data_IF_085111614063
#
_entry.id   IF_085111614063
#
_cell.length_a   1.000
_cell.length_b   1.000
_cell.length_c   1.000
_cell.angle_alpha   90.00
_cell.angle_beta   90.00
_cell.angle_gamma   90.00
#
_symmetry.space_group_name_H-M   'P 1'
#
loop_
_entity.id
_entity.type
_entity.pdbx_description
1 polymer ?
#
# COMPACT_ATOMS: atom_id res chain seq x y z
N UNK A 1 10.55 -19.07 20.44
CA UNK A 1 10.36 -17.34 19.71
C UNK A 1 9.37 -16.70 21.31
N UNK A 2 10.08 -15.90 21.98
CA UNK A 2 9.05 -15.34 22.92
C UNK A 2 7.58 -14.68 22.57
N UNK A 3 6.83 -15.17 23.07
CA UNK A 3 5.39 -14.54 22.96
C UNK A 3 5.74 -13.00 23.57
N UNK A 4 5.27 -12.19 22.76
CA UNK A 4 5.48 -10.71 22.40
C UNK A 4 3.59 -10.26 22.94
N UNK A 5 3.88 -9.95 24.51
CA UNK A 5 3.09 -9.37 25.50
C UNK A 5 2.68 -8.06 25.38
N UNK A 6 1.69 -7.70 25.71
CA UNK A 6 1.05 -5.89 26.21
C UNK A 6 0.27 -6.33 27.40
N UNK A 7 0.71 -5.52 28.44
CA UNK A 7 -0.33 -5.35 29.63
C UNK A 7 -1.02 -4.09 29.36
N UNK A 8 -2.53 -3.83 28.91
CA UNK A 8 -2.99 -2.97 28.82
C UNK A 8 -3.77 -2.30 29.98
N UNK A 9 -3.74 -3.51 31.14
CA UNK A 9 -4.32 -2.90 32.63
C UNK A 9 -4.04 -4.18 33.64
N UNK A 10 -3.62 -4.16 34.74
CA UNK A 10 -3.80 -4.95 35.88
C UNK A 10 -4.36 -6.35 35.45
N UNK A 11 -5.18 -6.70 34.98
CA UNK A 11 -6.33 -7.32 34.44
C UNK A 11 -6.36 -7.81 33.01
N UNK A 12 -5.54 -6.95 31.90
CA UNK A 12 -5.56 -7.56 30.63
C UNK A 12 -4.18 -7.66 30.20
N UNK A 13 -3.58 -8.87 29.79
CA UNK A 13 -2.64 -9.04 29.25
C UNK A 13 -2.89 -10.03 27.89
N UNK A 14 -2.35 -9.19 26.94
CA UNK A 14 -2.94 -10.00 25.50
C UNK A 14 -1.48 -10.23 24.67
N UNK A 15 -1.17 -11.36 23.62
CA UNK A 15 -0.86 -11.84 23.20
C UNK A 15 -1.01 -10.68 21.30
N UNK A 16 0.39 -10.04 21.16
CA UNK A 16 0.45 -9.15 19.91
C UNK A 16 1.06 -9.31 19.19
N UNK A 17 0.61 -8.87 17.73
CA UNK A 17 1.47 -8.96 16.11
C UNK A 17 2.01 -7.72 16.18
N UNK A 18 3.22 -7.21 15.96
CA UNK A 18 3.26 -6.50 14.48
C UNK A 18 2.80 -6.38 13.30
N UNK A 19 1.74 -5.56 13.13
CA UNK A 19 1.74 -5.11 11.43
C UNK A 19 2.19 -4.18 11.21
N UNK A 20 2.28 -4.26 9.74
CA UNK A 20 2.54 -2.90 9.09
C UNK A 20 1.57 -1.43 8.63
N UNK A 21 2.06 -0.32 8.79
CA UNK A 21 0.71 0.34 9.44
C UNK A 21 -0.08 1.19 7.73
N UNK A 22 -1.07 0.17 7.33
CA UNK A 22 -1.53 0.25 6.71
C UNK A 22 -3.13 1.60 7.26
N UNK A 23 -3.69 2.54 6.21
CA UNK A 23 -4.84 3.09 6.97
C UNK A 23 -5.54 2.07 8.04
N UNK A 24 -6.06 2.44 9.54
CA UNK A 24 -6.23 1.27 9.89
C UNK A 24 -7.87 0.96 9.80
N UNK A 25 -8.94 -0.24 9.69
CA UNK A 25 -9.87 -0.39 9.62
C UNK A 25 -10.70 0.83 10.70
N UNK A 26 -10.14 0.34 11.87
CA UNK A 26 -11.02 0.99 12.54
C UNK A 26 -11.25 2.34 12.28
N UNK A 27 -10.84 2.90 11.89
CA UNK A 27 -10.71 4.30 11.25
C UNK A 27 -11.72 4.47 10.17
N UNK A 28 -12.59 3.52 9.49
CA UNK A 28 -13.75 3.37 8.45
C UNK A 28 -15.01 4.20 8.63
N UNK A 29 -14.97 3.84 9.97
CA UNK A 29 -16.44 4.69 10.62
C UNK A 29 -16.32 6.15 10.41
N UNK A 30 -15.08 6.67 10.56
CA UNK A 30 -14.78 8.53 10.37
C UNK A 30 -14.31 8.70 9.04
N UNK A 31 -13.88 7.79 8.20
CA UNK A 31 -13.89 8.14 6.68
C UNK A 31 -15.03 8.32 5.75
N UNK A 32 -16.15 7.14 6.48
CA UNK A 32 -17.45 7.38 5.68
C UNK A 32 -18.20 8.49 6.24
N UNK A 33 -17.54 9.32 7.21
CA UNK A 33 -18.22 10.59 7.70
C UNK A 33 -17.81 11.42 7.18
N UNK A 34 -16.58 11.22 6.50
CA UNK A 34 -15.96 12.38 5.50
C UNK A 34 -14.62 13.03 6.02
N UNK A 35 -14.42 12.44 7.38
CA UNK A 35 -13.21 12.97 8.43
C UNK A 35 -12.04 12.25 7.47
N UNK A 36 -11.03 13.46 7.09
CA UNK A 36 -9.80 13.04 5.95
C UNK A 36 -8.84 12.59 7.23
N UNK A 37 -7.72 12.39 6.53
CA UNK A 37 -7.01 11.69 7.81
C UNK A 37 -6.04 12.57 8.44
N UNK A 38 -5.87 13.65 7.62
CA UNK A 38 -5.20 15.63 7.84
C UNK A 38 -5.77 15.61 9.21
N UNK A 39 -7.55 15.36 9.06
CA UNK A 39 -8.07 16.04 10.21
C UNK A 39 -7.96 14.95 11.07
N UNK A 40 -7.50 13.58 10.87
CA UNK A 40 -7.70 12.67 11.94
C UNK A 40 -6.28 13.03 13.02
N UNK A 41 -5.16 13.56 11.93
CA UNK A 41 -4.29 13.50 12.83
C UNK A 41 -3.90 14.39 13.58
N UNK A 42 -4.67 15.92 13.29
CA UNK A 42 -4.81 16.84 13.48
C UNK A 42 -5.22 17.19 15.09
N UNK A 43 -6.59 16.03 14.83
CA UNK A 43 -7.62 15.75 16.11
C UNK A 43 -6.79 15.07 16.91
N UNK A 44 -5.71 14.19 16.62
CA UNK A 44 -4.80 13.31 17.47
C UNK A 44 -4.15 13.98 18.41
N UNK A 45 -2.85 14.56 17.22
CA UNK A 45 -2.02 15.35 17.94
C UNK A 45 -2.28 16.28 18.82
N UNK A 46 -3.79 17.47 18.84
CA UNK A 46 -4.28 18.20 19.75
C UNK A 46 -4.84 17.20 20.83
N UNK A 47 -5.65 16.25 20.84
CA UNK A 47 -6.70 15.89 22.04
C UNK A 47 -5.85 14.76 22.38
N UNK A 48 -4.78 14.16 22.01
CA UNK A 48 -3.65 13.06 22.78
C UNK A 48 -2.61 13.58 22.91
N UNK A 49 -1.85 14.49 22.03
CA UNK A 49 -0.39 13.81 21.78
C UNK A 49 -0.15 13.26 20.47
N UNK A 50 -0.62 12.42 20.34
CA UNK A 50 -0.09 11.47 18.89
C UNK A 50 -0.46 12.25 17.50
N UNK A 51 0.32 11.46 17.03
CA UNK A 51 0.67 11.86 15.38
C UNK A 51 0.63 10.56 14.59
N UNK A 52 -0.13 9.83 13.90
CA UNK A 52 -0.28 8.56 13.29
C UNK A 52 0.52 9.28 11.80
N UNK A 53 0.87 10.30 11.41
CA UNK A 53 1.15 10.41 9.83
C UNK A 53 2.98 9.70 10.01
N UNK A 54 3.39 9.66 11.21
CA UNK A 54 4.35 8.94 10.69
C UNK A 54 4.89 7.25 11.41
N UNK A 55 3.69 6.95 11.97
CA UNK A 55 3.49 5.75 12.46
C UNK A 55 3.88 4.27 11.45
N UNK A 56 4.41 3.84 11.38
CA UNK A 56 5.04 2.68 10.86
C UNK A 56 4.13 1.53 10.63
N UNK A 57 4.19 1.19 11.87
CA UNK A 57 3.28 0.10 12.48
C UNK A 57 2.71 0.25 13.61
N UNK A 58 1.11 -0.72 13.07
CA UNK A 58 -0.24 -1.00 13.99
C UNK A 58 0.16 -2.38 14.65
N UNK A 59 -0.33 -2.69 15.86
CA UNK A 59 -0.25 -3.63 16.58
C UNK A 59 -1.46 -4.44 16.78
N UNK A 60 -1.73 -5.63 16.20
CA UNK A 60 -3.13 -6.64 16.71
C UNK A 60 -3.17 -7.33 17.73
N UNK A 61 -3.88 -7.56 18.57
CA UNK A 61 -4.54 -8.26 19.12
C UNK A 61 -3.89 -10.08 18.62
N UNK A 62 -3.74 -10.50 19.05
CA UNK A 62 -3.59 -12.34 18.69
C UNK A 62 -4.71 -13.06 18.89
N UNK A 63 -5.26 -13.05 20.19
CA UNK A 63 -6.16 -13.39 21.03
C UNK A 63 -6.97 -11.93 21.55
N UNK A 64 -8.30 -11.83 21.47
CA UNK A 64 -8.68 -10.91 22.45
C UNK A 64 -8.86 -11.49 23.73
N UNK A 65 -8.20 -10.94 25.12
CA UNK A 65 -8.55 -11.40 25.97
C UNK A 65 -9.73 -11.35 26.89
N UNK A 66 -10.71 -12.46 27.31
CA UNK A 66 -12.09 -12.34 27.89
C UNK A 66 -12.49 -10.73 29.06
N UNK A 67 -11.28 -9.98 29.64
CA UNK A 67 -10.89 -9.65 30.50
C UNK A 67 -10.47 -8.34 30.27
N UNK A 68 -10.30 -7.95 29.18
CA UNK A 68 -10.03 -6.61 27.60
C UNK A 68 -11.29 -5.87 27.45
N UNK A 69 -11.38 -5.23 27.76
CA UNK A 69 -12.91 -4.05 27.98
C UNK A 69 -12.74 -3.57 26.70
N UNK A 70 -13.88 -4.55 25.93
CA UNK A 70 -14.20 -3.66 24.60
C UNK A 70 -13.20 -4.61 23.51
N UNK A 71 -14.09 -4.81 21.90
CA UNK A 71 -12.94 -5.67 20.83
C UNK A 71 -11.59 -4.71 20.71
N UNK A 72 -10.22 -4.41 21.39
CA UNK A 72 -9.41 -4.13 21.33
C UNK A 72 -9.00 -4.74 20.15
N UNK A 73 -9.01 -4.12 18.71
CA UNK A 73 -8.42 -5.51 18.05
C UNK A 73 -6.94 -4.68 17.71
N UNK A 74 -7.19 -3.71 17.82
CA UNK A 74 -5.52 -3.20 17.29
C UNK A 74 -5.22 -1.50 18.17
N UNK A 75 -3.73 -1.22 18.30
CA UNK A 75 -3.74 -0.56 18.93
C UNK A 75 -2.27 0.40 18.07
N UNK A 76 -1.39 1.55 18.24
CA UNK A 76 -0.27 2.32 17.91
C UNK A 76 0.55 2.64 18.83
N UNK A 77 1.64 2.32 19.09
CA UNK A 77 2.25 2.95 19.75
C UNK A 77 3.43 3.86 18.83
N UNK A 78 3.48 5.27 19.45
CA UNK A 78 4.06 6.31 19.42
C UNK A 78 4.58 7.17 20.47
N UNK A 79 5.89 6.92 20.01
CA UNK A 79 6.93 7.03 21.15
C UNK A 79 6.42 6.26 22.72
N UNK A 80 6.48 7.17 24.19
CA UNK A 80 5.75 6.82 24.88
C UNK A 80 3.91 6.41 25.36
N UNK A 81 3.47 6.96 24.33
CA UNK A 81 1.79 6.53 24.37
C UNK A 81 1.79 5.21 23.60
N UNK A 82 0.66 4.73 24.32
CA UNK A 82 -0.72 4.14 22.88
C UNK A 82 -1.88 4.37 23.09
N UNK A 83 -2.48 4.29 21.71
CA UNK A 83 -3.29 4.79 21.23
C UNK A 83 -4.28 3.97 21.04
N UNK A 84 -5.33 3.57 21.48
CA UNK A 84 -6.41 2.82 20.96
C UNK A 84 -7.64 3.18 20.39
N UNK A 85 -8.00 3.30 19.41
CA UNK A 85 -10.00 3.30 18.95
C UNK A 85 -10.26 2.31 19.37
N UNK A 86 -11.60 2.40 19.33
CA UNK A 86 -12.40 1.88 19.90
C UNK A 86 -13.72 2.02 19.00
N UNK A 87 -13.82 2.13 17.58
CA UNK A 87 -15.27 3.08 16.64
C UNK A 87 -14.46 4.27 16.64
N UNK A 88 -15.65 4.79 16.90
CA UNK A 88 -15.46 6.04 17.02
C UNK A 88 -14.35 6.83 18.42
N UNK A 89 -14.41 6.29 19.14
CA UNK A 89 -13.87 6.43 20.55
C UNK A 89 -12.46 6.08 21.01
N UNK A 90 -11.71 7.21 21.42
CA UNK A 90 -9.78 6.66 21.58
C UNK A 90 -9.71 6.66 23.06
N UNK A 91 -8.86 5.94 23.67
CA UNK A 91 -8.37 5.57 24.80
C UNK A 91 -6.66 5.59 24.51
N UNK A 92 -5.96 6.49 25.45
CA UNK A 92 -4.40 7.09 25.22
C UNK A 92 -4.03 6.85 26.94
N UNK A 93 -2.77 5.58 26.77
CA UNK A 93 -1.85 5.67 27.78
C UNK A 93 -0.97 5.83 28.11
N UNK A 94 -0.11 5.92 28.92
CA UNK A 94 1.36 6.74 28.67
C UNK A 94 2.28 5.68 29.62
N UNK A 95 3.11 5.59 29.29
CA UNK A 95 4.07 4.27 29.59
C UNK A 95 4.77 5.32 31.02
N UNK A 96 4.30 4.63 32.48
CA UNK A 96 4.95 5.26 33.49
C UNK A 96 7.14 5.06 33.53
N UNK A 97 7.63 5.77 33.41
CA UNK A 97 8.90 5.94 33.31
C UNK A 97 9.48 5.46 31.92
N UNK A 98 9.60 5.94 30.66
CA UNK A 98 9.89 5.27 29.76
C UNK A 98 11.56 6.43 29.22
N UNK A 99 13.07 5.38 29.47
CA UNK A 99 13.93 6.03 28.36
C UNK A 99 13.55 6.56 27.31
N UNK A 100 14.22 7.26 26.69
CA UNK A 100 14.21 8.04 24.99
C UNK A 100 15.08 6.63 24.31
N UNK A 101 14.70 5.64 23.54
CA UNK A 101 15.18 4.77 22.63
C UNK A 101 15.83 5.81 21.42
N UNK A 102 16.79 5.17 20.70
CA UNK A 102 17.94 5.26 19.55
C UNK A 102 16.98 5.55 18.74
N UNK A 103 17.42 6.43 17.78
CA UNK A 103 17.23 6.63 16.40
C UNK A 103 17.36 5.72 15.35
N UNK A 104 16.84 5.09 14.41
CA UNK A 104 16.54 4.12 13.50
C UNK A 104 18.13 4.49 12.46
N UNK A 105 18.95 3.71 11.91
CA UNK A 105 19.79 3.46 10.84
C UNK A 105 19.46 3.96 9.31
N UNK A 106 20.29 4.79 8.27
CA UNK A 106 19.32 5.52 7.60
C UNK A 106 19.05 4.42 6.10
N UNK A 107 18.14 4.46 5.85
CA UNK A 107 17.91 3.96 4.51
C UNK A 107 18.21 4.16 3.42
N UNK A 108 18.56 3.02 2.63
CA UNK A 108 19.12 3.11 0.94
C UNK A 108 17.90 3.84 0.51
N UNK A 109 18.52 4.61 -0.48
CA UNK A 109 17.50 5.45 -1.15
C UNK A 109 16.61 4.57 -2.13
N UNK A 110 15.36 4.43 -1.79
CA UNK A 110 14.38 3.41 -2.63
C UNK A 110 14.29 4.08 -3.54
N UNK A 111 14.39 4.33 -5.10
CA UNK A 111 13.40 4.52 -6.09
C UNK A 111 12.09 4.42 -5.60
N UNK A 112 11.29 4.34 -5.07
CA UNK A 112 9.82 4.57 -4.38
C UNK A 112 9.86 5.68 -3.54
N UNK A 113 11.35 6.00 -3.14
CA UNK A 113 11.13 7.08 -1.90
C UNK A 113 10.29 8.34 -2.10
N UNK A 114 9.73 8.42 -3.35
CA UNK A 114 8.69 9.92 -3.52
C UNK A 114 7.38 9.53 -3.61
N UNK A 115 7.03 8.32 -3.33
CA UNK A 115 5.54 7.51 -3.88
C UNK A 115 5.35 7.20 -2.66
N UNK A 116 3.14 7.02 -2.97
CA UNK A 116 2.52 6.76 -1.80
C UNK A 116 2.07 5.55 -2.26
N UNK A 117 2.34 4.70 -1.28
CA UNK A 117 2.46 3.09 -1.23
C UNK A 117 0.74 2.61 -1.48
N UNK A 118 0.41 1.84 -2.26
CA UNK A 118 -0.79 1.28 -1.94
C UNK A 118 -0.45 -0.37 -1.40
N UNK A 119 -1.20 -0.59 -0.15
CA UNK A 119 -1.43 -1.68 0.76
C UNK A 119 -1.41 -2.77 -0.10
N UNK A 120 -0.70 -4.07 0.61
CA UNK A 120 -1.09 -5.88 0.45
C UNK A 120 -2.03 -5.88 1.11
N UNK A 121 -2.99 -6.83 0.87
CA UNK A 121 -2.82 -7.69 -0.46
C UNK A 121 -3.87 -6.40 -0.89
N UNK A 122 -4.02 -6.46 -2.27
CA UNK A 122 -4.48 -5.32 -3.22
C UNK A 122 -6.21 -6.31 -3.50
N UNK A 123 -7.09 -5.47 -3.13
CA UNK A 123 -8.34 -5.77 -3.47
C UNK A 123 -8.92 -5.34 -5.48
N UNK A 124 -8.72 -6.02 -6.32
CA UNK A 124 -8.70 -5.62 -7.09
C UNK A 124 -9.81 -5.01 -7.68
N UNK A 125 -10.99 -5.68 -7.31
CA UNK A 125 -12.49 -5.52 -7.87
C UNK A 125 -12.79 -3.75 -7.30
N UNK A 126 -12.31 -4.03 -6.20
CA UNK A 126 -12.45 -2.67 -5.33
C UNK A 126 -11.63 -1.57 -5.96
N UNK A 127 -10.71 -1.67 -6.44
CA UNK A 127 -9.71 -0.67 -6.67
C UNK A 127 -10.36 -0.17 -8.78
N UNK A 128 -10.62 -1.92 -9.74
CA UNK A 128 -11.19 -1.30 -10.50
C UNK A 128 -12.54 -0.47 -10.28
N UNK A 129 -13.31 -0.66 -9.86
CA UNK A 129 -14.68 -0.19 -9.53
C UNK A 129 -15.19 0.48 -8.55
N UNK A 130 -14.33 1.21 -8.27
CA UNK A 130 -14.29 2.51 -7.11
C UNK A 130 -12.85 3.37 -7.65
N UNK A 131 -11.88 3.25 -8.50
CA UNK A 131 -10.85 4.18 -8.49
C UNK A 131 -10.81 4.44 -10.60
N UNK A 132 -10.44 3.78 -11.11
CA UNK A 132 -11.20 3.33 -12.39
C UNK A 132 -11.70 4.46 -12.42
N UNK A 133 -12.77 5.20 -12.61
CA UNK A 133 -14.24 6.32 -12.98
C UNK A 133 -12.91 7.19 -12.45
N UNK A 134 -12.62 7.33 -11.51
CA UNK A 134 -11.89 8.30 -10.36
C UNK A 134 -10.66 8.48 -11.26
N UNK A 135 -9.91 8.37 -11.51
CA UNK A 135 -8.65 8.42 -12.87
C UNK A 135 -8.77 8.44 -14.06
N UNK A 136 -9.69 8.22 -15.11
CA UNK A 136 -10.26 8.48 -15.76
C UNK A 136 -11.03 9.90 -16.73
N UNK A 137 -11.87 9.88 -15.11
CA UNK A 137 -12.44 11.11 -15.40
C UNK A 137 -13.48 11.45 -16.72
N UNK A 138 -13.83 12.33 -17.07
CA UNK A 138 -15.21 12.55 -18.32
C UNK A 138 -14.61 12.36 -19.29
N UNK A 139 -13.09 12.70 -19.81
CA UNK A 139 -12.32 13.25 -20.98
C UNK A 139 -11.77 11.32 -21.46
N UNK A 140 -11.58 10.72 -20.42
CA UNK A 140 -11.22 9.44 -21.11
C UNK A 140 -9.66 9.03 -20.96
N UNK A 141 -9.04 9.94 -20.53
CA UNK A 141 -7.18 10.42 -20.04
C UNK A 141 -6.92 9.84 -18.91
N UNK A 142 -6.75 9.02 -18.12
CA UNK A 142 -6.13 8.76 -16.90
C UNK A 142 -5.18 9.98 -16.50
N UNK A 143 -5.47 10.23 -15.30
CA UNK A 143 -4.83 11.30 -14.64
C UNK A 143 -4.97 11.14 -13.27
N UNK A 144 -3.62 11.35 -13.01
CA UNK A 144 -2.91 10.96 -11.26
C UNK A 144 -3.89 11.62 -10.16
N UNK A 145 -4.79 10.62 -9.43
CA UNK A 145 -5.41 11.34 -7.98
C UNK A 145 -5.20 11.21 -7.03
N UNK A 146 -5.68 11.73 -6.17
CA UNK A 146 -5.81 10.81 -4.28
C UNK A 146 -7.07 10.52 -4.30
N UNK A 147 -8.10 10.42 -4.71
CA UNK A 147 -9.89 10.27 -4.95
C UNK A 147 -9.51 8.80 -4.24
N UNK A 148 -8.55 7.93 -4.46
CA UNK A 148 -8.58 6.99 -4.13
C UNK A 148 -8.03 6.26 -2.97
N UNK A 149 -7.23 7.63 -2.45
CA UNK A 149 -6.73 7.59 -0.88
C UNK A 149 -7.63 6.78 -0.05
N UNK A 150 -7.30 6.22 1.21
CA UNK A 150 -5.91 5.71 1.83
C UNK A 150 -5.50 4.49 0.93
N UNK A 151 -7.03 3.63 0.35
CA UNK A 151 -6.79 2.17 -0.30
C UNK A 151 -5.69 2.44 -1.49
N UNK A 152 -5.39 3.19 -2.19
CA UNK A 152 -5.17 3.24 -3.39
C UNK A 152 -4.32 4.69 -3.97
N UNK A 153 -2.94 4.51 -4.80
CA UNK A 153 -2.17 5.74 -4.99
C UNK A 153 -1.95 5.44 -6.11
N UNK A 154 -3.08 5.86 -7.35
CA UNK A 154 -2.83 5.75 -8.45
C UNK A 154 -2.16 7.03 -9.24
N UNK A 155 -0.82 6.32 -10.06
CA UNK A 155 -0.27 7.38 -10.67
C UNK A 155 -0.35 7.10 -12.21
N UNK A 156 0.15 8.34 -12.74
CA UNK A 156 0.10 7.68 -14.43
C UNK A 156 1.22 8.63 -14.73
N UNK A 157 1.93 7.50 -15.48
CA UNK A 157 3.33 7.79 -15.66
C UNK A 157 3.43 9.11 -17.28
N UNK A 158 4.39 10.10 -16.91
CA UNK A 158 4.66 11.32 -17.50
C UNK A 158 5.67 11.37 -18.03
N UNK A 159 5.97 11.62 -19.42
CA UNK A 159 7.10 11.75 -20.15
C UNK A 159 7.77 12.89 -19.80
N UNK A 160 8.74 13.26 -17.81
CA UNK A 160 8.98 14.62 -17.72
C UNK A 160 10.36 14.11 -17.00
N UNK A 161 11.35 15.03 -17.37
CA UNK A 161 12.82 15.07 -17.13
C UNK A 161 12.47 14.44 -15.50
N UNK A 162 13.45 13.58 -15.01
CA UNK A 162 13.84 13.78 -13.38
C UNK A 162 13.03 12.73 -12.05
N UNK A 163 12.39 11.75 -13.07
CA UNK A 163 11.44 10.60 -12.34
C UNK A 163 11.76 9.72 -13.10
N UNK A 164 12.71 9.11 -12.04
CA UNK A 164 13.05 7.71 -12.70
C UNK A 164 12.31 6.10 -12.60
N UNK A 165 11.48 6.66 -11.76
CA UNK A 165 10.30 5.20 -12.01
C UNK A 165 9.47 5.71 -12.91
N UNK A 166 8.66 6.71 -13.07
CA UNK A 166 8.12 7.10 -14.58
C UNK A 166 8.71 6.86 -15.63
N UNK A 167 10.18 7.12 -16.04
CA UNK A 167 10.54 6.88 -17.15
C UNK A 167 11.21 5.39 -16.82
N UNK A 168 11.32 4.41 -15.93
CA UNK A 168 11.30 2.84 -16.18
C UNK A 168 9.58 2.63 -16.25
N UNK A 169 9.33 2.48 -15.91
CA UNK A 169 7.52 2.18 -16.29
C UNK A 169 6.92 2.71 -17.79
N UNK A 170 7.29 3.85 -18.52
CA UNK A 170 6.95 4.39 -19.65
C UNK A 170 7.84 4.26 -20.87
N UNK A 171 8.94 3.85 -20.52
CA UNK A 171 9.86 3.41 -21.37
C UNK A 171 10.09 1.47 -21.35
N UNK A 172 8.86 0.94 -20.40
CA UNK A 172 9.06 -0.84 -20.09
C UNK A 172 8.91 -1.60 -21.73
N UNK A 173 9.16 -2.44 -21.91
CA UNK A 173 8.59 -3.47 -22.74
C UNK A 173 7.49 -4.70 -22.56
N UNK A 174 6.80 -4.00 -21.91
CA UNK A 174 5.53 -5.07 -21.72
C UNK A 174 4.81 -5.91 -22.60
N UNK A 175 5.65 -6.35 -23.75
CA UNK A 175 5.53 -7.52 -24.45
C UNK A 175 6.36 -8.88 -23.84
N UNK A 176 7.13 -8.84 -23.14
CA UNK A 176 8.42 -9.72 -22.79
C UNK A 176 8.19 -10.98 -22.05
N UNK A 177 6.44 -10.86 -21.54
CA UNK A 177 6.57 -12.23 -21.09
C UNK A 177 4.82 -12.27 -21.15
N UNK A 178 4.59 -12.25 -22.67
CA UNK A 178 3.72 -12.63 -22.62
C UNK A 178 2.07 -11.74 -22.93
N UNK A 179 2.50 -10.77 -22.14
CA UNK A 179 1.20 -10.03 -21.62
C UNK A 179 -0.07 -9.94 -22.97
N UNK A 180 -0.73 -9.92 -22.66
CA UNK A 180 -2.35 -10.02 -24.03
C UNK A 180 -2.31 -8.60 -23.55
N UNK A 181 -2.42 -8.23 -24.71
CA UNK A 181 -3.26 -6.98 -25.15
C UNK A 181 -1.96 -5.41 -25.36
N UNK A 182 -0.66 -5.94 -24.66
CA UNK A 182 -0.02 -4.85 -24.61
C UNK A 182 0.23 -4.52 -25.99
N UNK A 183 -0.09 -5.08 -27.33
CA UNK A 183 0.00 -4.33 -27.94
C UNK A 183 -0.93 -2.97 -28.68
N UNK A 184 0.28 -1.78 -28.51
CA UNK A 184 -0.30 -0.40 -29.03
C UNK A 184 -0.08 0.33 -27.56
N UNK A 185 -0.03 -0.77 -26.19
CA UNK A 185 0.60 -0.11 -24.92
C UNK A 185 2.11 0.12 -24.84
N UNK A 186 2.48 -0.91 -25.41
CA UNK A 186 4.51 -1.20 -25.37
C UNK A 186 5.16 -0.40 -25.93
N UNK A 187 6.47 0.17 -25.83
CA UNK A 187 6.51 0.58 -24.06
C UNK A 187 5.37 2.13 -24.52
N UNK A 188 5.07 2.56 -23.32
CA UNK A 188 3.89 3.24 -23.41
C UNK A 188 4.14 5.05 -23.39
N UNK A 189 5.52 5.58 -23.84
CA UNK A 189 5.80 6.42 -23.74
C UNK A 189 5.97 6.34 -25.80
N UNK A 190 6.15 5.63 -26.22
CA UNK A 190 6.61 5.82 -27.62
C UNK A 190 4.91 5.47 -28.48
N UNK A 191 4.35 4.62 -27.70
CA UNK A 191 3.15 4.64 -28.21
C UNK A 191 1.58 6.25 -28.07
N UNK A 192 2.33 6.95 -26.62
CA UNK A 192 1.29 7.74 -26.24
C UNK A 192 -0.03 7.43 -25.27
N UNK A 193 0.68 6.37 -25.07
CA UNK A 193 -0.07 5.69 -24.41
C UNK A 193 0.29 6.14 -22.90
N UNK A 194 -1.50 6.12 -21.97
CA UNK A 194 -1.38 6.80 -20.90
C UNK A 194 -1.08 4.93 -19.41
N UNK A 195 0.03 4.68 -19.10
CA UNK A 195 0.27 4.17 -17.89
C UNK A 195 0.28 4.24 -16.45
N UNK A 196 -0.95 3.91 -16.00
CA UNK A 196 -1.49 4.12 -14.69
C UNK A 196 -0.81 2.55 -13.94
N UNK A 197 -0.33 3.20 -12.89
CA UNK A 197 0.49 2.45 -11.81
C UNK A 197 0.08 2.68 -10.48
N UNK A 198 0.40 1.63 -9.69
CA UNK A 198 0.52 1.54 -7.95
C UNK A 198 1.71 0.99 -7.84
N UNK A 199 2.28 1.93 -6.89
CA UNK A 199 3.53 1.44 -5.66
C UNK A 199 2.87 0.83 -4.69
N UNK A 200 3.69 -0.64 -4.62
CA UNK A 200 3.38 -1.16 -3.66
C UNK A 200 4.73 -1.01 -2.11
N UNK A 201 4.32 -1.33 -1.11
CA UNK A 201 5.67 -1.54 0.33
C UNK A 201 6.83 -2.01 -0.34
N UNK A 202 8.39 -1.38 -0.37
CA UNK A 202 9.07 -2.08 -0.97
C UNK A 202 9.77 -3.80 -0.45
N UNK A 203 9.93 -4.74 -0.99
CA UNK A 203 10.11 -5.79 -0.39
C UNK A 203 11.50 -6.20 -0.49
N UNK A 204 12.24 -5.51 0.76
CA UNK A 204 13.53 -5.05 0.81
C UNK A 204 14.27 -4.00 -0.11
N UNK A 205 15.26 -4.11 -0.92
CA UNK A 205 15.53 -3.67 -2.19
C UNK A 205 15.06 -3.77 -3.24
N UNK A 206 14.05 -4.44 -3.50
CA UNK A 206 12.91 -4.00 -4.58
C UNK A 206 11.61 -3.23 -4.43
N UNK A 207 11.70 -2.66 -5.60
CA UNK A 207 9.95 -1.56 -5.21
C UNK A 207 9.54 -2.96 -6.15
N UNK A 208 8.12 -3.16 -5.89
CA UNK A 208 6.95 -3.80 -6.67
C UNK A 208 6.11 -2.80 -7.28
N UNK A 209 5.60 -2.72 -8.32
CA UNK A 209 4.66 -2.08 -9.09
C UNK A 209 3.92 -2.79 -9.93
N UNK A 210 2.42 -2.14 -9.60
CA UNK A 210 1.43 -2.45 -10.76
C UNK A 210 1.14 -1.75 -11.67
N UNK A 211 1.32 -1.88 -13.28
CA UNK A 211 0.75 -1.22 -14.54
C UNK A 211 -0.34 -1.59 -14.57
N UNK A 212 -1.48 -1.01 -15.19
CA UNK A 212 -2.62 -0.83 -15.25
C UNK A 212 -3.25 0.30 -17.25
N UNK A 213 -3.05 -0.37 -17.87
CA UNK A 213 -3.70 0.65 -18.61
C UNK A 213 -5.23 0.98 -18.80
N UNK A 214 -5.52 2.10 -18.43
CA UNK A 214 -7.06 2.70 -18.45
C UNK A 214 -7.72 3.89 -19.29
N UNK A 215 -6.75 3.73 -20.00
CA UNK A 215 -6.58 4.74 -21.66
C UNK A 215 -8.70 4.33 -22.00
N UNK A 216 -9.45 4.86 -22.14
CA UNK A 216 -10.40 4.48 -22.72
C UNK A 216 -10.71 5.81 -24.12
N UNK A 217 -10.68 4.81 -24.94
CA UNK A 217 -11.01 5.23 -26.53
C UNK A 217 -12.00 5.65 -26.65
N UNK A 218 -12.66 6.91 -26.96
CA UNK A 218 -14.05 7.02 -27.52
C UNK A 218 -14.56 6.11 -28.68
N UNK A 219 -15.57 5.37 -28.61
CA UNK A 219 -16.00 4.68 -29.82
C UNK A 219 -15.63 3.58 -29.97
N UNK A 220 -14.90 2.93 -29.07
CA UNK A 220 -13.63 1.39 -29.60
C UNK A 220 -13.98 1.01 -28.07
N UNK A 221 -14.24 -0.28 -28.36
CA UNK A 221 -13.98 -1.51 -27.39
C UNK A 221 -12.52 -1.98 -27.90
N UNK A 222 -11.77 -1.29 -26.82
CA UNK A 222 -10.27 -2.21 -26.88
C UNK A 222 -9.82 -2.97 -25.94
N UNK A 223 -9.33 -4.34 -26.51
CA UNK A 223 -9.13 -5.08 -24.92
C UNK A 223 -7.81 -3.81 -24.81
N UNK A 224 -7.75 -3.99 -23.09
CA UNK A 224 -6.11 -2.94 -22.50
C UNK A 224 -5.89 -3.95 -21.42
N UNK A 225 -3.90 -3.65 -21.78
CA UNK A 225 -3.37 -4.25 -20.70
C UNK A 225 -3.50 -4.06 -19.49
N UNK A 226 -4.18 -4.88 -18.28
CA UNK A 226 -3.90 -4.91 -16.72
C UNK A 226 -3.52 -5.87 -16.18
N UNK A 227 -2.99 -5.14 -15.10
CA UNK A 227 -2.51 -6.34 -14.09
C UNK A 227 -0.75 -7.18 -13.89
N UNK A 228 -0.19 -5.66 -14.94
CA UNK A 228 1.21 -6.15 -14.70
C UNK A 228 1.67 -5.87 -13.64
N UNK A 229 2.49 -6.67 -12.86
CA UNK A 229 3.71 -6.41 -12.22
C UNK A 229 5.11 -6.21 -12.50
N UNK A 230 5.45 -4.80 -12.18
CA UNK A 230 7.27 -4.93 -12.31
C UNK A 230 7.72 -5.04 -10.84
N UNK A 231 8.94 -6.06 -11.10
CA UNK A 231 9.59 -5.95 -10.14
C UNK A 231 11.19 -5.08 -10.34
N UNK A 232 11.76 -4.13 -9.70
CA UNK A 232 12.36 -2.51 -9.70
C UNK A 232 13.37 -2.77 -8.47
N UNK A 233 14.99 -3.24 -9.21
CA UNK A 233 16.13 -3.64 -8.55
C UNK A 233 17.05 -2.85 -8.94
N UNK A 234 18.06 -1.69 -8.27
CA UNK A 234 19.18 -1.50 -8.90
C UNK A 234 18.86 -0.33 -10.14
N UNK A 235 17.54 0.32 -10.24
CA UNK A 235 16.84 1.20 -11.53
C UNK A 235 16.85 0.57 -12.68
N UNK A 236 15.97 -0.64 -12.22
CA UNK A 236 15.85 -1.04 -13.63
C UNK A 236 14.73 -2.43 -13.65
N UNK A 237 13.74 -2.94 -13.96
CA UNK A 237 12.92 -4.03 -14.26
C UNK A 237 14.07 -5.08 -14.26
N UNK A 238 14.07 -5.95 -13.66
CA UNK A 238 14.13 -6.92 -13.13
C UNK A 238 13.55 -8.21 -13.74
N UNK A 239 12.15 -8.07 -13.46
CA UNK A 239 11.13 -9.18 -13.81
C UNK A 239 9.75 -8.74 -13.90
N UNK A 240 9.57 -9.61 -14.61
CA UNK A 240 7.78 -8.84 -15.05
C UNK A 240 6.70 -10.22 -15.01
N UNK A 241 5.32 -10.15 -13.62
CA UNK A 241 4.48 -11.32 -14.11
C UNK A 241 2.93 -10.57 -14.08
N UNK A 242 2.28 -11.38 -14.46
CA UNK A 242 0.21 -11.40 -14.85
C UNK A 242 -0.44 -12.30 -14.21
N UNK A 243 -1.48 -11.80 -14.20
CA UNK A 243 -2.53 -13.39 -14.12
C UNK A 243 -2.85 -13.49 -12.00
N UNK A 244 -2.18 -12.83 -11.82
CA UNK A 244 -2.49 -12.52 -10.25
C UNK A 244 -2.11 -11.99 -8.98
N UNK A 245 -2.53 -12.08 -8.17
CA UNK A 245 -2.41 -10.84 -6.74
C UNK A 245 -1.47 -11.16 -5.77
N UNK A 246 -0.75 -9.99 -5.57
CA UNK A 246 0.45 -10.31 -4.06
C UNK A 246 -0.55 -9.74 -2.95
N UNK A 247 -0.09 -11.09 -2.17
CA UNK A 247 -0.02 -10.75 -0.84
C UNK A 247 0.94 -10.12 0.06
N UNK A 248 0.86 -10.07 1.26
CA UNK A 248 1.50 -9.54 2.48
C UNK A 248 3.35 -10.05 2.27
N UNK A 249 3.08 -11.35 2.31
CA UNK A 249 4.28 -12.24 2.23
C UNK A 249 4.98 -12.23 0.75
N UNK A 250 4.83 -11.33 -0.05
CA UNK A 250 4.97 -11.48 -1.42
C UNK A 250 4.99 -12.29 -2.27
N UNK A 251 3.67 -13.02 -1.85
CA UNK A 251 2.95 -14.50 -3.20
C UNK A 251 1.95 -14.07 -3.76
N UNK A 252 2.58 -14.09 -5.33
CA UNK A 252 1.69 -14.11 -6.42
C UNK A 252 0.33 -14.81 -6.37
N UNK A 253 -0.85 -14.84 -6.32
CA UNK A 253 -1.90 -15.71 -6.25
C UNK A 253 -2.37 -15.63 -7.28
N UNK A 254 -2.75 -16.83 -7.67
CA UNK A 254 -4.08 -16.87 -8.83
C UNK A 254 -5.02 -17.88 -8.31
N UNK A 255 -6.59 -17.28 -7.99
CA UNK A 255 -7.54 -17.98 -7.78
C UNK A 255 -7.21 -18.37 -6.11
N UNK A 256 -6.83 -17.62 -5.43
CA UNK A 256 -6.10 -18.16 -3.88
C UNK A 256 -4.90 -19.15 -3.98
N UNK A 257 -4.38 -19.78 -5.08
CA UNK A 257 -3.27 -20.93 -5.15
C UNK A 257 -2.09 -19.54 -5.47
N UNK A 258 -0.86 -19.94 -4.88
CA UNK A 258 0.47 -19.54 -4.94
C UNK A 258 0.89 -20.25 -6.58
N UNK A 259 1.20 -18.67 -7.14
CA UNK A 259 1.97 -19.26 -8.60
C UNK A 259 3.17 -18.84 -8.33
N UNK A 260 3.78 -17.92 -7.85
CA UNK A 260 4.74 -16.95 -7.90
C UNK A 260 5.13 -16.54 -6.41
N UNK A 261 6.76 -16.09 -6.14
CA UNK A 261 7.22 -15.57 -5.40
C UNK A 261 7.95 -14.29 -5.25
N UNK A 262 8.09 -13.44 -4.83
CA UNK A 262 9.03 -12.16 -5.39
C UNK A 262 10.22 -12.50 -4.80
N UNK A 263 11.40 -12.93 -5.11
CA UNK A 263 12.61 -13.18 -4.26
C UNK A 263 13.32 -12.17 -4.17
N UNK A 264 14.09 -11.77 -2.87
CA UNK A 264 15.22 -10.45 -2.72
C UNK A 264 16.29 -9.94 -3.93
N UNK A 265 16.33 -10.73 -5.20
CA UNK A 265 17.46 -10.75 -6.19
C UNK A 265 15.91 -9.60 -6.90
N UNK A 266 14.91 -9.46 -6.66
CA UNK A 266 13.73 -9.02 -7.63
C UNK A 266 13.04 -10.03 -8.49
N UNK A 267 13.73 -11.11 -8.66
CA UNK A 267 12.96 -12.53 -9.32
C UNK A 267 11.63 -13.11 -8.98
N UNK A 268 10.71 -13.36 -9.71
CA UNK A 268 9.60 -14.01 -9.56
C UNK A 268 9.72 -15.74 -9.88
N UNK A 269 10.05 -15.89 -8.45
CA UNK A 269 9.80 -17.73 -8.54
C UNK A 269 9.34 -18.05 -8.37
N UNK A 270 8.76 -19.30 -9.92
CA UNK A 270 7.45 -20.01 -9.88
C UNK A 270 7.07 -20.75 -9.51
N UNK A 271 6.09 -21.07 -8.61
CA UNK A 271 6.10 -22.33 -7.70
C UNK A 271 5.16 -23.45 -8.84
#
# INVERSE_FOLDING_TARGET
MRSKEIALSDACVAQFSPDEYLFPEVFQPLSKQGVTEKQLDSFLAQNFGVGLAKTKTVYSLTSSPANCAGPVMEFFQVGDRILIPVGATFHSYVKADAPKLPAPAPAVASIAAGYKVTPLPMDYERYNNTCRPKIVGRKGKPQTTELCAPDYFPYVAEAKRGDALMDIIGNHDYERAGQEYAGGFSPPFRQKAAATFLVFPPFKQVTLVRVDDFEVVRNEERDVMSGVYLSIAGGKVVDQISGCHFNRDYVCLEEGRPVARLTETGKFQRQ
#
